data_IF_626591195061
#
_entry.id   IF_626591195061
#
_cell.length_a   1.000
_cell.length_b   1.000
_cell.length_c   1.000
_cell.angle_alpha   90.00
_cell.angle_beta   90.00
_cell.angle_gamma   90.00
#
_symmetry.space_group_name_H-M   'P 1'
#
loop_
_entity.id
_entity.type
_entity.pdbx_description
1 polymer ?
#
# COMPACT_ATOMS: atom_id res chain seq x y z
N UNK A 1 19.47 -5.17 -2.42
CA UNK A 1 18.93 -4.28 -1.27
C UNK A 1 20.05 -4.79 -0.21
N UNK A 2 20.36 -3.73 0.78
CA UNK A 2 21.60 -4.15 1.80
C UNK A 2 19.86 -4.05 2.88
N UNK A 3 20.57 -5.32 3.90
CA UNK A 3 19.59 -5.41 4.98
C UNK A 3 19.45 -4.22 6.08
N UNK A 4 20.88 -3.70 6.24
CA UNK A 4 21.26 -2.56 7.42
C UNK A 4 20.56 -1.30 6.67
N UNK A 5 20.85 -0.81 5.44
CA UNK A 5 20.15 -0.06 5.51
C UNK A 5 18.61 0.32 5.13
N UNK A 6 18.08 -0.83 4.92
CA UNK A 6 16.89 -1.30 5.04
C UNK A 6 15.87 -1.25 6.55
N UNK A 7 16.55 -1.85 7.58
CA UNK A 7 16.40 -1.46 8.80
C UNK A 7 16.38 -0.15 9.37
N UNK A 8 17.95 0.32 8.84
CA UNK A 8 17.80 1.58 9.58
C UNK A 8 16.85 2.74 9.08
N UNK A 9 16.82 2.52 8.20
CA UNK A 9 15.63 3.36 7.22
C UNK A 9 14.15 3.04 7.93
N UNK A 10 14.05 1.77 8.49
CA UNK A 10 12.27 1.19 8.63
C UNK A 10 12.44 1.83 10.14
N UNK A 11 13.82 1.82 11.31
CA UNK A 11 13.82 2.03 12.24
C UNK A 11 13.75 3.88 11.88
N UNK A 12 14.03 4.77 11.51
CA UNK A 12 14.13 6.24 11.36
C UNK A 12 12.64 6.34 10.61
N UNK A 13 11.68 5.66 10.34
CA UNK A 13 10.17 6.18 10.12
C UNK A 13 9.64 5.64 10.91
N UNK A 14 9.74 4.58 12.09
CA UNK A 14 9.01 4.55 13.08
C UNK A 14 9.52 5.36 14.18
N UNK A 15 10.92 6.21 14.45
CA UNK A 15 11.28 7.28 15.37
C UNK A 15 10.41 8.66 14.56
N UNK A 16 10.04 8.82 13.22
CA UNK A 16 9.39 9.90 12.94
C UNK A 16 7.41 9.51 13.05
N UNK A 17 7.59 8.59 13.61
CA UNK A 17 5.93 8.14 13.65
C UNK A 17 5.34 7.59 12.71
N UNK A 18 5.62 6.84 12.29
CA UNK A 18 5.05 5.52 11.72
C UNK A 18 4.31 4.47 12.01
N UNK A 19 2.98 4.76 11.91
CA UNK A 19 1.97 3.16 12.80
C UNK A 19 2.43 1.83 11.74
N UNK A 20 2.96 2.03 10.55
CA UNK A 20 2.78 0.93 9.89
C UNK A 20 4.40 1.06 8.91
N UNK A 21 5.14 -0.10 9.21
CA UNK A 21 6.68 -0.20 8.18
C UNK A 21 6.21 -0.82 7.33
N UNK A 22 6.36 -0.69 5.86
CA UNK A 22 5.76 -1.45 4.71
C UNK A 22 7.33 -1.83 4.00
N UNK A 23 7.65 -3.26 4.16
CA UNK A 23 8.92 -3.76 3.32
C UNK A 23 8.34 -4.55 2.41
N UNK A 24 9.38 -4.17 1.27
CA UNK A 24 9.19 -4.99 -0.05
C UNK A 24 10.89 -5.12 -0.86
N UNK A 25 10.96 -6.43 -1.23
CA UNK A 25 12.53 -6.73 -1.90
C UNK A 25 12.41 -6.90 -3.22
N UNK A 26 11.64 -6.73 -3.77
CA UNK A 26 10.74 -6.73 -5.66
C UNK A 26 10.61 -5.16 -5.78
N UNK A 27 11.18 -4.55 -7.05
CA UNK A 27 10.39 -3.34 -7.28
C UNK A 27 9.04 -3.60 -7.83
N UNK A 28 8.27 -2.88 -7.69
CA UNK A 28 6.94 -2.49 -8.60
C UNK A 28 7.00 -1.94 -9.44
N UNK A 29 7.92 -0.89 -9.59
CA UNK A 29 8.28 0.22 -10.67
C UNK A 29 8.01 -0.57 -12.37
N UNK A 30 7.67 0.36 -13.45
CA UNK A 30 7.65 0.02 -14.29
C UNK A 30 8.96 -0.58 -15.42
N UNK A 31 8.95 -1.54 -15.69
CA UNK A 31 10.21 -2.06 -16.47
C UNK A 31 10.87 -2.77 -15.43
N UNK A 32 10.82 -2.92 -13.96
CA UNK A 32 11.73 -3.73 -13.18
C UNK A 32 11.54 -5.16 -13.15
N UNK A 33 12.52 -6.16 -13.23
CA UNK A 33 12.94 -7.71 -13.76
C UNK A 33 12.26 -8.64 -12.39
N UNK A 34 11.40 -9.83 -12.53
CA UNK A 34 11.00 -9.75 -11.32
C UNK A 34 12.07 -10.97 -10.91
N UNK A 35 12.07 -11.32 -9.60
CA UNK A 35 13.01 -11.31 -8.19
C UNK A 35 12.12 -13.00 -8.34
N UNK A 36 13.19 -13.80 -7.83
CA UNK A 36 12.90 -15.29 -7.85
C UNK A 36 12.75 -14.99 -6.31
N UNK A 37 11.29 -16.28 -5.72
CA UNK A 37 11.14 -16.06 -4.51
C UNK A 37 12.17 -16.69 -3.52
N UNK A 38 13.32 -17.46 -3.49
CA UNK A 38 14.37 -17.72 -2.51
C UNK A 38 15.03 -16.37 -2.51
N UNK A 39 15.21 -15.18 -3.98
CA UNK A 39 16.02 -14.10 -3.83
C UNK A 39 15.65 -12.98 -3.09
N UNK A 40 14.18 -13.30 -2.88
CA UNK A 40 13.53 -12.01 -2.56
C UNK A 40 12.73 -12.39 -0.63
N UNK A 41 12.90 -14.25 -0.77
CA UNK A 41 13.29 -13.80 0.93
C UNK A 41 13.88 -14.06 1.47
N UNK A 42 15.21 -14.20 0.90
CA UNK A 42 16.60 -14.20 1.52
C UNK A 42 16.91 -12.64 1.61
N UNK A 43 16.46 -11.30 0.73
CA UNK A 43 16.39 -10.37 0.94
C UNK A 43 15.22 -9.64 2.11
N UNK A 44 14.13 -10.14 2.24
CA UNK A 44 13.27 -9.83 3.15
C UNK A 44 13.86 -10.50 4.85
N UNK A 45 13.66 -11.89 4.81
CA UNK A 45 13.43 -12.32 6.24
C UNK A 45 14.41 -11.82 7.20
N UNK A 46 15.59 -11.70 6.99
CA UNK A 46 16.67 -10.72 8.12
C UNK A 46 16.18 -9.63 8.78
N UNK A 47 15.68 -8.88 7.83
CA UNK A 47 14.78 -7.30 7.72
C UNK A 47 14.01 -7.77 8.86
N UNK A 48 12.64 -8.33 7.99
CA UNK A 48 11.73 -8.65 9.00
C UNK A 48 12.03 -9.10 10.91
N UNK A 49 12.90 -10.17 10.83
CA UNK A 49 13.38 -10.75 11.70
C UNK A 49 13.67 -9.67 12.93
N UNK A 50 14.92 -8.57 12.27
CA UNK A 50 15.16 -7.18 13.34
C UNK A 50 14.48 -7.05 13.23
N UNK A 51 12.87 -6.44 12.30
CA UNK A 51 12.28 -5.09 12.77
C UNK A 51 11.61 -6.17 13.79
N UNK A 52 10.94 -7.24 14.34
CA UNK A 52 10.02 -8.10 15.27
C UNK A 52 10.40 -7.99 16.74
N UNK A 53 12.04 -8.13 16.52
CA UNK A 53 12.64 -8.01 17.64
C UNK A 53 13.24 -6.60 18.14
N UNK A 54 12.85 -5.43 17.30
CA UNK A 54 13.52 -4.13 18.13
C UNK A 54 12.41 -3.04 17.82
N UNK A 55 11.48 -3.04 16.77
CA UNK A 55 10.20 -1.83 16.72
C UNK A 55 9.63 -2.31 18.38
N UNK A 56 9.25 -0.88 18.83
CA UNK A 56 7.55 -0.85 19.58
C UNK A 56 6.87 -1.67 19.27
N UNK A 57 5.86 -2.37 19.93
CA UNK A 57 4.77 -3.51 19.95
C UNK A 57 3.83 -2.55 18.89
N UNK A 58 3.23 -1.35 19.27
CA UNK A 58 2.39 -0.93 18.39
C UNK A 58 2.53 -0.54 17.21
N UNK A 59 3.88 -0.47 16.74
CA UNK A 59 4.84 -0.34 15.58
C UNK A 59 4.18 -1.86 14.75
N UNK A 60 3.02 -1.79 13.37
CA UNK A 60 3.39 -2.81 12.96
C UNK A 60 3.81 -2.80 11.64
N UNK A 61 4.39 -4.22 11.17
CA UNK A 61 4.90 -4.69 10.15
C UNK A 61 4.15 -4.91 9.24
N UNK A 62 4.67 -4.24 7.56
CA UNK A 62 3.51 -4.79 6.34
C UNK A 62 4.98 -6.08 5.52
N UNK A 63 4.57 -6.79 4.92
CA UNK A 63 5.03 -6.87 3.84
C UNK A 63 4.78 -6.62 2.58
N UNK A 64 5.09 -6.38 1.37
CA UNK A 64 4.86 -6.01 -0.22
C UNK A 64 5.32 -7.03 -0.57
N UNK A 65 4.70 -7.96 -0.90
CA UNK A 65 4.55 -9.28 -2.24
C UNK A 65 3.42 -9.64 -2.57
N UNK A 66 3.37 -10.38 -3.71
CA UNK A 66 2.27 -11.04 -4.31
C UNK A 66 2.51 -12.32 -4.80
N UNK A 67 3.53 -12.99 -3.61
CA UNK A 67 3.94 -14.25 -3.74
C UNK A 67 3.52 -14.81 -2.55
N UNK A 68 2.33 -16.11 -2.86
CA UNK A 68 1.12 -16.73 -2.07
C UNK A 68 2.50 -17.81 -0.66
N UNK A 69 3.60 -17.84 -1.02
CA UNK A 69 4.68 -18.59 -0.30
C UNK A 69 5.36 -17.79 0.56
N UNK A 70 5.49 -16.49 -0.08
CA UNK A 70 5.95 -15.44 0.64
C UNK A 70 5.40 -14.79 2.05
N UNK A 71 4.32 -14.40 1.21
CA UNK A 71 3.33 -14.53 2.13
C UNK A 71 2.59 -15.05 3.64
N UNK A 72 2.81 -16.37 3.47
CA UNK A 72 2.90 -17.70 4.21
C UNK A 72 4.27 -17.69 5.02
N UNK A 73 5.11 -17.53 4.71
CA UNK A 73 6.90 -17.14 5.30
C UNK A 73 6.94 -15.98 6.23
N UNK A 74 6.02 -14.68 5.59
CA UNK A 74 6.13 -13.78 6.26
C UNK A 74 5.13 -13.48 7.41
N UNK A 75 3.77 -14.25 7.08
CA UNK A 75 3.00 -14.47 8.13
C UNK A 75 3.65 -15.18 9.70
N UNK A 76 4.82 -16.42 9.16
CA UNK A 76 5.45 -17.13 10.32
C UNK A 76 6.45 -15.77 10.74
N UNK A 77 6.97 -14.98 10.64
CA UNK A 77 7.41 -14.45 11.04
C UNK A 77 6.98 -13.77 11.51
N UNK A 78 5.79 -13.37 12.26
CA UNK A 78 4.95 -12.91 12.70
C UNK A 78 4.59 -11.26 11.90
N UNK A 79 4.61 -11.15 11.12
CA UNK A 79 3.80 -9.72 9.93
C UNK A 79 2.34 -9.50 10.73
N UNK A 80 2.21 -8.21 10.75
CA UNK A 80 0.47 -7.29 10.89
C UNK A 80 0.22 -7.44 9.34
N UNK A 81 0.48 -6.92 8.58
CA UNK A 81 0.06 -6.37 6.92
C UNK A 81 0.68 -7.69 6.00
N UNK A 82 -0.13 -8.05 5.48
CA UNK A 82 -0.02 -8.42 3.78
C UNK A 82 -0.18 -7.37 3.07
N UNK A 83 0.45 -7.09 2.15
CA UNK A 83 0.26 -5.58 1.11
C UNK A 83 0.38 -6.15 -0.46
N UNK A 84 -0.36 -6.51 -0.88
CA UNK A 84 -0.65 -7.44 -2.24
C UNK A 84 -1.08 -6.76 -3.83
N UNK A 85 -0.09 -5.97 -4.03
CA UNK A 85 0.19 -4.84 -5.15
C UNK A 85 -0.63 -5.73 -6.56
N UNK A 86 -0.95 -7.12 -6.76
CA UNK A 86 -1.54 -7.88 -7.56
C UNK A 86 -3.21 -8.63 -7.14
N UNK A 87 -3.79 -7.88 -6.34
CA UNK A 87 -4.88 -7.59 -5.44
C UNK A 87 -5.05 -8.90 -4.57
N UNK A 88 -5.31 -9.80 -5.18
CA UNK A 88 -5.87 -11.35 -4.31
C UNK A 88 -4.71 -12.93 -4.58
N UNK A 89 -4.45 -13.04 -3.97
CA UNK A 89 -3.60 -14.79 -3.60
C UNK A 89 -4.43 -15.85 -3.72
N UNK A 90 -4.15 -16.68 -4.27
CA UNK A 90 -5.08 -17.99 -4.17
C UNK A 90 -5.87 -18.25 -2.72
N UNK A 91 -6.80 -18.68 -2.99
CA UNK A 91 -7.97 -19.44 -1.87
C UNK A 91 -7.16 -19.78 -0.57
N UNK A 92 -6.12 -20.99 -0.76
CA UNK A 92 -5.68 -21.29 0.26
C UNK A 92 -5.18 -20.66 0.77
N UNK A 93 -4.03 -19.75 0.33
CA UNK A 93 -3.36 -18.74 1.24
C UNK A 93 -4.24 -17.69 1.74
N UNK A 94 -5.07 -17.48 1.18
CA UNK A 94 -6.41 -16.04 1.71
C UNK A 94 -6.56 -17.12 2.81
N UNK A 95 -7.26 -18.33 2.71
CA UNK A 95 -7.71 -19.05 4.24
C UNK A 95 -6.55 -18.90 5.36
N UNK A 96 -5.54 -19.81 5.07
CA UNK A 96 -4.23 -19.33 6.16
C UNK A 96 -3.72 -18.31 6.92
N UNK A 97 -4.18 -16.83 5.67
CA UNK A 97 -3.43 -15.89 6.13
C UNK A 97 -5.25 -15.58 6.99
N UNK A 98 -6.13 -15.52 6.78
CA UNK A 98 -7.58 -15.14 7.23
C UNK A 98 -7.11 -15.76 9.06
N UNK A 99 -7.14 -17.06 9.37
CA UNK A 99 -7.26 -17.48 10.13
C UNK A 99 -5.69 -17.35 10.95
N UNK A 100 -5.24 -16.53 11.10
CA UNK A 100 -4.28 -15.80 11.79
C UNK A 100 -4.82 -14.58 11.98
N UNK A 101 -5.61 -14.05 13.52
CA UNK A 101 -6.58 -13.15 13.87
C UNK A 101 -5.62 -11.66 13.29
N UNK A 102 -4.08 -11.75 14.07
CA UNK A 102 -3.71 -10.53 14.07
C UNK A 102 -3.21 -9.76 12.50
N UNK A 103 -3.24 -11.18 11.13
CA UNK A 103 -2.90 -10.47 9.88
C UNK A 103 -4.36 -9.51 8.94
N UNK A 104 -3.55 -8.63 9.01
CA UNK A 104 -4.85 -7.51 8.10
C UNK A 104 -3.92 -7.79 6.73
N UNK A 105 -4.89 -7.82 5.60
CA UNK A 105 -5.17 -7.59 3.68
C UNK A 105 -5.29 -6.53 3.39
N UNK A 106 -3.77 -6.35 2.33
CA UNK A 106 -4.39 -5.19 1.64
C UNK A 106 -4.40 -5.76 -0.26
N UNK A 107 -5.93 -5.28 -0.21
CA UNK A 107 -5.64 -5.48 -2.02
C UNK A 107 -5.77 -4.24 -2.52
N UNK A 108 -4.52 -4.59 -3.76
CA UNK A 108 -4.04 -3.14 -4.66
C UNK A 108 -4.70 -3.48 -5.96
N UNK A 109 -5.74 -2.76 -6.50
CA UNK A 109 -6.14 -2.99 -8.24
C UNK A 109 -5.16 -2.37 -8.92
N UNK A 110 -4.81 -2.82 -9.54
CA UNK A 110 -4.23 -2.43 -11.23
C UNK A 110 -4.60 -3.27 -12.59
N UNK A 111 -4.32 -2.54 -13.40
CA UNK A 111 -4.50 -3.00 -14.87
C UNK A 111 -3.15 -3.53 -15.93
N UNK A 112 -3.17 -4.11 -15.89
CA UNK A 112 -1.75 -5.01 -17.10
C UNK A 112 -1.04 -5.28 -15.83
N UNK A 113 0.06 -6.01 -16.19
CA UNK A 113 1.87 -5.51 -15.81
C UNK A 113 2.90 -4.73 -15.92
N UNK A 114 3.30 -4.40 -15.17
CA UNK A 114 4.44 -3.84 -15.02
C UNK A 114 5.15 -3.20 -16.31
N UNK A 115 5.67 -4.15 -17.02
CA UNK A 115 6.05 -4.17 -18.31
C UNK A 115 5.08 -3.26 -19.38
N UNK A 116 3.87 -3.39 -19.31
CA UNK A 116 2.89 -3.40 -20.41
C UNK A 116 2.13 -1.61 -19.58
N UNK A 117 1.59 -1.91 -18.94
CA UNK A 117 0.51 -1.36 -18.25
C UNK A 117 0.24 0.34 -18.18
N UNK A 118 1.19 0.88 -18.91
CA UNK A 118 1.06 1.91 -19.31
C UNK A 118 1.02 2.04 -20.64
N UNK A 119 0.66 0.95 -21.86
CA UNK A 119 0.55 1.04 -23.23
C UNK A 119 -1.02 1.17 -23.38
N UNK A 120 -2.25 1.03 -22.68
CA UNK A 120 -3.24 0.96 -22.66
C UNK A 120 -3.96 1.29 -21.27
N UNK A 121 -3.86 2.39 -20.78
CA UNK A 121 -4.40 2.79 -19.23
C UNK A 121 -5.88 2.54 -19.71
N UNK A 122 -6.14 2.47 -18.35
CA UNK A 122 -7.55 2.64 -17.72
C UNK A 122 -7.88 3.81 -17.82
N UNK A 123 -9.11 4.33 -18.90
CA UNK A 123 -9.39 5.81 -18.52
C UNK A 123 -10.71 6.23 -17.98
N UNK A 124 -10.93 7.88 -17.60
CA UNK A 124 -11.24 8.15 -16.72
C UNK A 124 -12.82 7.65 -16.77
N UNK A 125 -13.47 6.82 -17.69
CA UNK A 125 -15.03 6.94 -18.20
C UNK A 125 -15.41 5.28 -17.17
N UNK A 126 -13.73 4.83 -17.19
CA UNK A 126 -14.33 3.36 -16.86
C UNK A 126 -14.13 3.26 -16.01
N UNK A 127 -12.93 3.59 -14.94
CA UNK A 127 -11.79 4.07 -13.83
C UNK A 127 -12.94 3.14 -12.34
N UNK A 128 -14.48 3.96 -12.33
CA UNK A 128 -14.81 3.96 -11.38
C UNK A 128 -15.73 3.30 -11.46
N UNK A 129 -16.31 2.45 -12.10
CA UNK A 129 -16.78 1.25 -12.73
C UNK A 129 -15.68 0.03 -12.66
N UNK A 130 -14.30 -0.08 -12.96
CA UNK A 130 -13.54 -1.48 -12.74
C UNK A 130 -13.55 -1.28 -11.60
N UNK A 131 -12.58 -0.15 -10.77
CA UNK A 131 -12.47 -0.47 -9.50
C UNK A 131 -13.57 -0.65 -8.70
N UNK A 132 -14.81 0.11 -8.37
CA UNK A 132 -15.73 -0.10 -7.94
C UNK A 132 -15.98 -2.10 -7.71
N UNK A 133 -16.45 -2.46 -8.91
CA UNK A 133 -16.17 -3.80 -9.26
C UNK A 133 -15.14 -5.01 -8.78
N UNK A 134 -13.71 -4.54 -8.62
CA UNK A 134 -12.65 -5.04 -8.27
C UNK A 134 -12.82 -5.00 -6.45
N UNK A 135 -13.12 -3.95 -5.63
CA UNK A 135 -13.45 -3.33 -4.44
C UNK A 135 -14.48 -4.51 -3.52
N UNK A 136 -15.64 -4.54 -4.89
CA UNK A 136 -16.84 -5.35 -4.57
C UNK A 136 -16.46 -7.30 -4.38
N UNK A 137 -15.66 -6.82 -5.38
CA UNK A 137 -15.11 -8.77 -5.77
C UNK A 137 -13.66 -8.93 -4.76
N UNK A 138 -13.01 -8.25 -4.22
CA UNK A 138 -11.82 -8.50 -3.28
C UNK A 138 -12.19 -8.66 -2.18
N UNK A 139 -13.33 -7.80 -1.47
CA UNK A 139 -13.69 -7.62 -0.43
C UNK A 139 -14.85 -9.07 -0.27
N UNK A 140 -15.89 -9.78 -1.22
CA UNK A 140 -16.23 -10.51 -0.53
C UNK A 140 -15.57 -11.77 -0.47
N UNK A 141 -14.73 -12.20 -1.51
CA UNK A 141 -13.47 -13.19 -1.79
C UNK A 141 -12.93 -13.24 -0.12
N UNK A 142 -12.55 -12.03 0.52
CA UNK A 142 -11.73 -12.21 1.58
C UNK A 142 -12.45 -12.25 2.89
N UNK A 143 -13.58 -11.58 3.05
CA UNK A 143 -14.59 -12.05 3.46
C UNK A 143 -14.93 -13.25 3.78
N UNK A 144 -15.33 -14.09 2.53
CA UNK A 144 -15.08 -15.50 2.34
C UNK A 144 -14.71 -16.57 2.65
N UNK A 145 -13.13 -16.00 2.53
CA UNK A 145 -12.25 -16.50 3.11
C UNK A 145 -12.04 -16.79 4.71
N UNK A 146 -12.50 -15.34 5.16
CA UNK A 146 -12.33 -15.46 7.11
C UNK A 146 -12.14 -14.22 7.22
N UNK A 147 -11.91 -13.20 6.42
CA UNK A 147 -11.60 -11.92 7.26
C UNK A 147 -12.30 -11.14 7.32
N UNK A 148 -11.95 -10.53 8.75
CA UNK A 148 -13.33 -9.94 9.24
C UNK A 148 -12.43 -8.17 8.50
N UNK A 149 -13.89 -7.56 8.84
CA UNK A 149 -14.29 -6.08 7.91
C UNK A 149 -12.96 -5.20 8.23
N UNK A 150 -12.43 -4.64 9.27
CA UNK A 150 -11.94 -4.63 9.94
C UNK A 150 -10.28 -4.61 9.14
N UNK A 151 -10.00 -5.77 9.21
CA UNK A 151 -9.06 -6.46 8.80
C UNK A 151 -8.55 -6.32 6.86
N UNK A 152 -9.68 -5.86 6.46
CA UNK A 152 -9.77 -5.99 4.88
C UNK A 152 -9.42 -4.60 4.57
N UNK A 153 -8.44 -4.01 3.80
CA UNK A 153 -7.86 -2.94 3.13
C UNK A 153 -7.88 -2.56 1.30
N UNK A 154 -8.20 -2.02 0.67
CA UNK A 154 -8.43 -1.84 -0.22
C UNK A 154 -8.02 -0.74 -1.08
N UNK A 155 -6.51 -0.77 -2.31
CA UNK A 155 -6.19 0.44 -2.64
C UNK A 155 -6.86 0.12 -4.55
N UNK A 156 -7.44 1.50 -4.66
CA UNK A 156 -7.18 1.93 -6.42
C UNK A 156 -6.18 1.69 -7.01
N UNK A 157 -5.22 1.52 -6.45
CA UNK A 157 -3.80 1.82 -7.48
C UNK A 157 -3.15 2.53 -8.09
N UNK A 158 -3.57 3.66 -7.84
CA UNK A 158 -2.90 5.22 -8.31
C UNK A 158 -1.58 4.82 -8.83
N UNK A 159 -1.63 5.16 -10.55
CA UNK A 159 -0.46 4.82 -11.20
C UNK A 159 0.11 3.67 -11.91
N UNK A 160 -0.74 3.08 -11.18
CA UNK A 160 -1.06 1.36 -11.69
C UNK A 160 -2.00 1.11 -12.64
N UNK A 161 -1.56 1.20 -14.30
CA UNK A 161 -2.35 1.21 -15.51
C UNK A 161 -3.42 1.60 -15.53
N UNK A 162 -3.62 3.15 -15.02
CA UNK A 162 -4.61 4.21 -15.56
C UNK A 162 -3.99 5.52 -15.95
N UNK A 163 -4.66 6.08 -17.07
CA UNK A 163 -4.46 7.75 -17.26
C UNK A 163 -4.59 8.57 -15.96
N UNK A 164 -3.80 9.88 -16.18
CA UNK A 164 -4.04 11.04 -15.55
C UNK A 164 -5.29 11.42 -15.14
N UNK A 165 -6.31 11.26 -15.73
CA UNK A 165 -7.84 11.67 -15.46
C UNK A 165 -8.12 10.34 -15.01
N UNK A 166 -7.78 9.11 -14.95
CA UNK A 166 -8.34 7.90 -14.39
C UNK A 166 -8.11 8.23 -13.01
N UNK A 167 -6.98 8.34 -12.63
CA UNK A 167 -6.28 8.61 -11.16
C UNK A 167 -6.86 9.97 -10.71
N UNK A 168 -7.26 11.00 -10.89
CA UNK A 168 -8.01 12.16 -10.37
C UNK A 168 -9.14 11.82 -10.52
N UNK A 169 -10.32 11.10 -10.67
CA UNK A 169 -11.42 10.45 -10.87
C UNK A 169 -11.29 9.52 -9.68
N UNK A 170 -10.58 8.77 -9.24
CA UNK A 170 -10.53 7.52 -8.33
C UNK A 170 -10.31 8.46 -6.91
N UNK A 171 -9.30 9.46 -6.49
CA UNK A 171 -9.06 9.96 -5.93
C UNK A 171 -10.66 11.19 -5.15
N UNK A 172 -10.84 11.76 -6.25
CA UNK A 172 -12.40 12.77 -6.11
C UNK A 172 -13.54 12.17 -5.16
N UNK A 173 -13.60 10.36 -6.09
CA UNK A 173 -14.52 9.49 -5.16
C UNK A 173 -14.20 8.94 -4.14
N UNK A 174 -13.02 9.31 -3.65
CA UNK A 174 -12.42 8.34 -2.11
C UNK A 174 -13.70 7.95 -0.94
N UNK A 175 -14.35 9.75 -0.98
CA UNK A 175 -15.59 9.61 0.10
C UNK A 175 -16.75 8.62 -0.16
N UNK A 176 -16.94 8.34 -1.67
CA UNK A 176 -18.04 7.17 -1.88
C UNK A 176 -17.30 5.74 -1.65
N UNK A 177 -16.09 5.53 -1.49
CA UNK A 177 -15.70 4.17 -1.34
C UNK A 177 -15.56 4.09 0.22
N UNK A 178 -14.44 5.01 0.53
CA UNK A 178 -14.70 5.30 2.53
C UNK A 178 -16.07 4.83 3.01
N UNK A 179 -17.10 5.28 2.44
CA UNK A 179 -18.27 4.64 3.91
C UNK A 179 -18.37 3.43 3.60
N UNK A 180 -17.88 2.12 2.94
CA UNK A 180 -17.79 0.66 2.66
C UNK A 180 -16.60 -0.14 3.11
N UNK A 181 -15.67 0.47 2.23
CA UNK A 181 -14.28 0.12 2.97
C UNK A 181 -12.89 0.60 3.46
N UNK A 182 -12.09 0.09 3.89
CA UNK A 182 -10.91 0.83 4.61
C UNK A 182 -10.05 0.79 3.32
N UNK A 183 -9.53 2.06 3.12
CA UNK A 183 -9.32 2.76 1.69
C UNK A 183 -7.39 2.50 2.55
N UNK A 184 -6.85 2.58 1.36
CA UNK A 184 -5.00 2.80 1.53
C UNK A 184 -4.94 3.40 0.40
N UNK A 185 -4.09 4.34 0.59
CA UNK A 185 -2.86 5.03 -1.08
C UNK A 185 -1.73 5.07 -0.44
N UNK A 186 -1.37 4.81 -2.08
CA UNK A 186 0.42 4.81 -2.27
C UNK A 186 0.40 6.22 -3.26
N UNK A 187 0.57 7.70 -3.01
CA UNK A 187 0.68 8.63 -4.11
C UNK A 187 2.33 9.29 -4.22
N UNK A 188 2.98 8.65 -2.64
CA UNK A 188 3.72 9.71 -2.86
C UNK A 188 5.16 9.94 -3.75
N UNK A 189 5.82 10.66 -3.72
CA UNK A 189 6.80 10.68 -5.36
C UNK A 189 6.35 10.49 -6.40
N UNK A 190 4.83 9.75 -6.81
CA UNK A 190 4.64 8.89 -7.88
C UNK A 190 4.60 10.50 -9.46
N UNK A 191 5.06 9.63 -10.51
CA UNK A 191 4.86 10.16 -11.22
C UNK A 191 4.20 11.25 -12.10
N UNK A 192 2.93 11.06 -11.85
CA UNK A 192 1.15 11.44 -12.17
C UNK A 192 2.00 12.37 -11.32
N UNK A 193 1.59 12.92 -10.06
CA UNK A 193 2.18 14.38 -9.03
C UNK A 193 3.42 15.39 -10.39
N UNK A 194 4.54 14.33 -10.85
CA UNK A 194 5.28 15.24 -11.91
C UNK A 194 4.58 15.86 -13.03
N UNK A 195 3.84 15.12 -13.60
CA UNK A 195 2.91 15.21 -14.81
C UNK A 195 2.29 16.52 -14.55
N UNK A 196 1.59 16.47 -13.31
CA UNK A 196 0.68 17.38 -13.78
C UNK A 196 0.67 18.83 -12.77
N UNK A 197 2.00 18.50 -12.84
CA UNK A 197 2.68 19.95 -12.15
C UNK A 197 4.03 20.49 -12.69
N UNK A 198 4.08 19.70 -13.85
CA UNK A 198 5.73 19.80 -14.33
C UNK A 198 7.13 19.88 -13.57
N UNK A 199 6.87 18.99 -12.59
CA UNK A 199 8.31 18.46 -11.68
C UNK A 199 8.59 17.86 -12.21
N UNK A 200 9.97 17.36 -12.29
CA UNK A 200 10.80 16.21 -13.42
C UNK A 200 11.43 15.30 -12.20
N UNK A 201 12.17 16.67 -11.23
CA UNK A 201 13.01 15.66 -10.11
C UNK A 201 11.94 15.22 -8.88
N UNK A 202 11.98 13.90 -8.66
CA UNK A 202 11.11 13.50 -7.44
C UNK A 202 11.03 13.69 -6.22
N UNK A 203 12.25 14.54 -5.39
CA UNK A 203 11.90 15.34 -4.05
C UNK A 203 11.17 16.69 -4.03
N UNK A 204 10.71 17.26 -5.79
CA UNK A 204 10.06 18.33 -5.38
C UNK A 204 8.52 17.83 -5.43
N UNK A 205 8.09 16.75 -5.46
CA UNK A 205 6.99 16.22 -5.34
C UNK A 205 6.88 16.09 -4.20
N UNK A 206 7.40 16.38 -3.08
CA UNK A 206 7.17 15.79 -1.69
C UNK A 206 6.70 16.74 -1.05
N UNK A 207 5.95 18.01 -1.48
CA UNK A 207 5.36 18.89 -0.98
C UNK A 207 3.90 18.90 -1.30
N UNK A 208 3.53 18.54 -2.84
CA UNK A 208 2.77 18.26 -3.67
C UNK A 208 1.85 16.97 -3.01
N UNK A 209 2.57 16.23 -2.90
CA UNK A 209 2.72 14.34 -2.27
C UNK A 209 1.35 14.67 -1.37
N UNK A 210 2.26 15.72 0.00
CA UNK A 210 1.95 15.61 1.28
C UNK A 210 0.79 16.23 0.84
N UNK A 211 0.42 17.69 0.17
CA UNK A 211 -1.18 18.25 0.25
C UNK A 211 -2.17 17.13 -0.13
N UNK A 212 -1.79 16.54 -1.29
CA UNK A 212 -2.70 15.58 -2.19
C UNK A 212 -3.24 14.38 -0.63
N UNK A 213 -2.16 13.40 -0.22
CA UNK A 213 -2.27 12.63 1.33
C UNK A 213 -2.84 13.60 2.33
N UNK A 214 -2.89 14.26 2.90
CA UNK A 214 -4.16 15.31 3.78
C UNK A 214 -5.41 15.11 2.86
N UNK A 215 -5.68 15.66 1.76
CA UNK A 215 -7.00 15.66 1.26
C UNK A 215 -7.22 14.29 1.02
N UNK A 216 -6.86 13.31 0.72
CA UNK A 216 -7.33 11.83 1.04
C UNK A 216 -8.02 11.42 2.26
N UNK A 217 -6.87 11.80 3.28
CA UNK A 217 -7.39 11.56 4.32
C UNK A 217 -8.42 11.83 5.14
N UNK A 218 -8.79 13.59 4.97
CA UNK A 218 -9.76 14.12 4.77
C UNK A 218 -11.07 13.75 4.18
N UNK A 219 -10.75 12.80 2.85
CA UNK A 219 -11.80 12.48 2.25
C UNK A 219 -11.88 10.90 3.18
N UNK A 220 -11.75 10.53 3.45
CA UNK A 220 -11.88 9.25 4.41
C UNK A 220 -11.08 8.13 4.17
N UNK A 221 -9.41 8.62 3.62
CA UNK A 221 -8.67 7.33 3.61
C UNK A 221 -7.95 7.29 4.85
N UNK A 222 -7.83 5.94 5.00
CA UNK A 222 -7.63 5.46 6.79
C UNK A 222 -5.75 5.18 6.52
N UNK A 223 -4.88 4.66 5.48
CA UNK A 223 -3.70 4.13 5.39
C UNK A 223 -3.38 5.21 4.18
N UNK A 224 -2.38 5.92 4.65
CA UNK A 224 -1.43 6.08 3.66
C UNK A 224 -0.16 6.48 3.60
N UNK A 225 0.11 5.42 2.28
CA UNK A 225 1.98 4.83 2.04
C UNK A 225 2.87 5.88 1.54
N UNK A 226 3.87 6.73 2.33
CA UNK A 226 4.69 7.69 2.64
C UNK A 226 6.03 7.74 2.61
N UNK A 227 6.77 8.52 1.78
CA UNK A 227 8.13 8.59 1.83
C UNK A 227 8.67 9.53 3.30
N UNK A 228 7.69 10.22 3.20
CA UNK A 228 7.70 11.45 4.27
C UNK A 228 6.73 11.50 5.54
N UNK A 229 7.39 10.31 6.57
CA UNK A 229 6.11 10.18 7.50
C UNK A 229 5.90 12.27 8.53
N UNK A 230 6.81 12.28 9.17
CA UNK A 230 6.91 13.47 10.51
C UNK A 230 5.73 14.65 9.92
N UNK A 231 6.07 14.65 8.92
CA UNK A 231 5.11 15.67 8.43
C UNK A 231 3.27 15.86 8.15
N UNK A 232 3.16 14.36 7.87
CA UNK A 232 1.85 13.76 8.02
C UNK A 232 1.61 13.43 9.74
N UNK A 233 2.41 12.72 10.57
CA UNK A 233 2.30 13.04 12.37
C UNK A 233 2.22 14.14 12.88
N UNK A 234 2.57 15.62 11.91
CA UNK A 234 2.50 16.60 12.79
C UNK A 234 1.36 17.33 12.47
N UNK A 235 0.61 17.01 11.08
CA UNK A 235 -0.69 17.19 10.33
C UNK A 235 -1.76 16.90 11.91
N UNK A 236 -1.67 14.84 11.95
CA UNK A 236 -2.57 14.26 12.66
C UNK A 236 -2.34 14.91 13.62
N UNK A 237 -1.65 15.80 14.30
CA UNK A 237 -1.47 15.74 15.95
C UNK A 237 -1.69 17.51 16.11
N UNK A 238 -2.14 18.02 15.10
CA UNK A 238 -2.68 19.27 14.97
C UNK A 238 -4.16 19.14 14.75
N UNK A 239 -5.01 18.37 13.85
CA UNK A 239 -5.85 18.05 13.63
C UNK A 239 -6.51 17.37 14.53
N UNK A 240 -6.08 16.38 15.34
CA UNK A 240 -6.76 15.87 16.19
C UNK A 240 -6.80 17.00 17.47
N UNK A 241 -6.01 18.01 17.24
CA UNK A 241 -6.25 19.32 19.05
C UNK A 241 -7.29 20.12 18.59
N UNK A 242 -7.90 19.88 17.08
CA UNK A 242 -8.48 21.30 16.44
C UNK A 242 -10.02 20.41 16.67
N UNK A 243 -9.83 19.63 16.48
CA UNK A 243 -10.90 18.76 16.25
C UNK A 243 -11.66 18.24 17.66
N UNK A 244 -11.11 18.74 18.95
CA UNK A 244 -11.81 18.30 19.85
C UNK A 244 -12.22 19.86 20.58
#
# INVERSE_FOLDING_TARGET
MNAEKAYSRAYQLAEDGADLIDVGAESSRPGAAPVSLELEWRRLCPVLKRLRKNLPEDIKVSVDTYKPELMRRAAAEGVDFINNIRGLADMETLQYLASLEHISYLAMHKKGEPKNMQSAPLEASEAMNEVSSFFLHAHKSLTACGFKQDRIWLDPGIGFGKSDPANLVLMQNTPKFAKKFNLAFGISRKSQIGRLLNLENPADRDAPSKMAEIGLILAGARLVRTHEVASLVRFRNIFSKACL
#
